data_IF_401824624714
#
_entry.id   IF_401824624714
#
_cell.length_a   1.000
_cell.length_b   1.000
_cell.length_c   1.000
_cell.angle_alpha   90.00
_cell.angle_beta   90.00
_cell.angle_gamma   90.00
#
_symmetry.space_group_name_H-M   'P 1'
#
loop_
_entity.id
_entity.type
_entity.pdbx_description
1 polymer ?
#
# COMPACT_ATOMS: atom_id res chain seq x y z
N UNK A 1 -22.50 -18.99 94.07
CA UNK A 1 -23.51 -18.07 93.70
C UNK A 1 -22.92 -17.83 92.81
N UNK A 2 -22.53 -17.89 91.46
CA UNK A 2 -23.93 -17.73 90.32
C UNK A 2 -24.43 -17.03 90.26
N UNK A 3 -24.02 -15.89 88.81
CA UNK A 3 -24.99 -15.24 87.63
C UNK A 3 -24.19 -15.38 86.67
N UNK A 4 -24.84 -16.27 85.57
CA UNK A 4 -25.25 -16.76 84.18
C UNK A 4 -25.57 -15.57 83.54
N UNK A 5 -24.84 -14.44 82.90
CA UNK A 5 -25.26 -13.39 81.92
C UNK A 5 -25.23 -13.83 80.58
N UNK A 6 -25.51 -15.14 79.89
CA UNK A 6 -25.45 -15.21 78.53
C UNK A 6 -26.80 -14.46 77.70
N UNK A 7 -25.69 -13.14 77.42
CA UNK A 7 -26.87 -12.22 76.44
C UNK A 7 -27.36 -12.69 75.36
N UNK A 8 -27.93 -13.42 75.25
CA UNK A 8 -28.98 -14.00 73.66
C UNK A 8 -29.36 -12.72 72.82
N UNK A 9 -28.14 -12.31 72.26
CA UNK A 9 -28.64 -10.97 70.98
C UNK A 9 -29.02 -12.16 70.00
N UNK A 10 -30.75 -12.32 70.12
CA UNK A 10 -31.23 -12.70 69.05
C UNK A 10 -31.24 -12.15 68.27
N UNK A 11 -30.45 -11.48 67.00
CA UNK A 11 -30.67 -10.71 66.36
C UNK A 11 -31.83 -11.50 65.07
N UNK A 12 -32.94 -10.69 64.92
CA UNK A 12 -33.75 -11.23 63.78
C UNK A 12 -33.20 -10.75 62.86
N UNK A 13 -32.75 -11.95 61.99
CA UNK A 13 -32.40 -12.05 60.60
C UNK A 13 -33.47 -11.89 60.09
N UNK A 14 -33.76 -10.27 59.29
CA UNK A 14 -35.46 -10.87 58.55
C UNK A 14 -34.88 -11.12 56.99
N UNK A 15 -34.60 -13.05 57.18
CA UNK A 15 -34.68 -13.59 56.00
C UNK A 15 -35.56 -13.89 55.46
N UNK A 16 -35.59 -12.78 54.58
CA UNK A 16 -36.81 -12.85 53.06
C UNK A 16 -36.46 -14.18 52.39
N UNK A 17 -37.06 -15.14 52.92
CA UNK A 17 -37.26 -16.31 51.84
C UNK A 17 -37.98 -15.95 51.14
N UNK A 18 -37.16 -15.84 49.66
CA UNK A 18 -37.21 -15.93 47.99
C UNK A 18 -38.33 -17.33 48.11
N UNK A 19 -39.20 -17.64 48.24
CA UNK A 19 -40.03 -19.21 47.69
C UNK A 19 -40.21 -18.29 45.85
N UNK A 20 -39.61 -18.89 45.53
CA UNK A 20 -39.73 -18.49 43.90
C UNK A 20 -40.56 -19.73 43.71
N UNK A 21 -41.88 -19.66 43.08
CA UNK A 21 -43.10 -20.18 43.04
C UNK A 21 -42.91 -21.39 42.21
N UNK A 22 -42.18 -21.75 41.37
CA UNK A 22 -41.72 -22.61 40.24
C UNK A 22 -39.68 -23.00 40.78
N UNK A 23 -39.49 -24.25 39.83
CA UNK A 23 -38.37 -24.85 39.86
C UNK A 23 -37.58 -23.75 39.19
N UNK A 24 -36.33 -23.96 39.15
CA UNK A 24 -35.25 -23.14 38.18
C UNK A 24 -35.24 -23.51 36.96
N UNK A 25 -35.87 -24.60 36.22
CA UNK A 25 -35.87 -24.67 35.20
C UNK A 25 -37.57 -24.77 34.76
N UNK A 26 -38.38 -24.18 35.07
CA UNK A 26 -39.78 -23.57 35.52
C UNK A 26 -39.91 -22.13 35.24
N UNK A 27 -40.94 -21.70 34.30
CA UNK A 27 -41.77 -20.37 34.62
C UNK A 27 -43.24 -20.83 34.89
N UNK A 28 -44.23 -19.62 35.47
CA UNK A 28 -45.15 -19.30 35.89
C UNK A 28 -45.93 -18.61 35.02
N UNK A 29 -46.60 -19.56 34.63
CA UNK A 29 -48.03 -18.97 34.02
C UNK A 29 -49.77 -19.42 33.79
N UNK A 30 -50.34 -18.50 33.86
CA UNK A 30 -51.58 -18.86 34.37
C UNK A 30 -52.00 -19.40 36.26
N UNK A 31 -50.52 -19.24 37.11
CA UNK A 31 -50.27 -19.83 38.21
C UNK A 31 -50.68 -21.39 38.12
N UNK A 32 -49.87 -21.73 37.54
CA UNK A 32 -48.98 -23.18 36.68
C UNK A 32 -47.63 -22.46 36.41
N UNK A 33 -46.83 -24.26 37.00
CA UNK A 33 -45.23 -24.60 36.35
C UNK A 33 -45.03 -24.81 35.54
N UNK A 34 -44.72 -23.76 34.63
CA UNK A 34 -44.30 -24.83 33.31
C UNK A 34 -43.02 -24.96 33.22
N UNK A 35 -42.40 -26.31 32.12
CA UNK A 35 -40.76 -26.55 32.12
C UNK A 35 -40.56 -25.31 30.80
N UNK A 36 -38.92 -24.66 30.93
CA UNK A 36 -38.87 -23.44 29.99
C UNK A 36 -38.48 -24.15 28.86
N UNK A 37 -38.23 -24.47 27.52
CA UNK A 37 -37.71 -24.62 26.60
C UNK A 37 -36.17 -24.68 26.76
N UNK A 38 -35.61 -25.45 26.48
CA UNK A 38 -34.21 -25.46 26.26
C UNK A 38 -33.14 -24.88 25.44
N UNK A 39 -32.49 -24.30 25.17
CA UNK A 39 -31.13 -23.49 24.39
C UNK A 39 -31.51 -23.95 22.72
N UNK A 40 -31.88 -22.96 21.86
CA UNK A 40 -31.65 -23.56 20.44
C UNK A 40 -33.54 -23.66 20.27
N UNK A 41 -34.46 -23.48 21.36
CA UNK A 41 -35.89 -23.74 21.17
C UNK A 41 -36.55 -22.58 21.46
N UNK A 42 -37.77 -22.49 21.12
CA UNK A 42 -38.99 -21.46 21.26
C UNK A 42 -40.03 -21.86 21.78
N UNK A 43 -41.42 -21.45 23.06
CA UNK A 43 -42.63 -21.84 23.40
C UNK A 43 -43.04 -21.64 21.97
N UNK A 44 -43.60 -22.94 21.48
CA UNK A 44 -44.64 -22.28 20.37
C UNK A 44 -45.98 -22.89 21.28
N UNK A 45 -46.71 -23.63 22.58
CA UNK A 45 -47.48 -23.61 23.03
C UNK A 45 -46.77 -23.31 24.66
N UNK A 46 -47.99 -23.05 25.32
CA UNK A 46 -47.53 -22.63 26.55
C UNK A 46 -47.94 -24.00 27.38
N UNK A 47 -47.56 -24.70 28.39
CA UNK A 47 -47.89 -25.83 28.85
C UNK A 47 -49.66 -25.68 29.53
N UNK A 48 -50.36 -26.14 29.74
CA UNK A 48 -51.81 -26.28 30.41
C UNK A 48 -51.47 -27.73 32.28
N UNK A 49 -53.04 -27.73 32.20
CA UNK A 49 -52.79 -28.15 33.49
C UNK A 49 -52.65 -29.60 33.14
N UNK A 50 -52.97 -30.41 31.99
CA UNK A 50 -52.65 -31.69 31.32
C UNK A 50 -51.26 -31.57 30.03
N UNK A 51 -51.34 -30.76 29.87
CA UNK A 51 -49.66 -30.92 28.63
C UNK A 51 -48.50 -29.90 29.19
N UNK A 52 -47.38 -30.65 28.95
CA UNK A 52 -46.02 -29.53 28.68
C UNK A 52 -45.98 -28.49 27.87
N UNK A 53 -44.88 -27.62 27.85
CA UNK A 53 -44.81 -26.87 26.98
C UNK A 53 -44.42 -27.26 25.98
N UNK A 54 -44.94 -26.97 24.85
CA UNK A 54 -44.82 -26.97 23.20
C UNK A 54 -43.34 -26.28 23.03
N UNK A 55 -42.40 -27.09 22.75
CA UNK A 55 -41.06 -26.06 22.74
C UNK A 55 -40.37 -26.97 21.24
N UNK A 56 -40.37 -25.56 20.10
CA UNK A 56 -39.90 -26.02 18.83
C UNK A 56 -38.71 -25.18 18.27
N UNK A 57 -37.94 -25.61 17.51
CA UNK A 57 -36.42 -24.99 17.31
C UNK A 57 -36.29 -23.94 16.54
N UNK A 58 -35.51 -22.70 17.06
CA UNK A 58 -35.16 -21.35 16.51
C UNK A 58 -35.41 -21.17 15.18
N UNK A 59 -36.12 -20.56 13.94
CA UNK A 59 -35.81 -20.43 12.93
C UNK A 59 -34.42 -19.84 12.15
N UNK A 60 -34.06 -20.05 11.21
CA UNK A 60 -33.05 -19.09 10.42
C UNK A 60 -32.69 -17.98 10.93
N UNK A 61 -31.61 -17.80 10.91
CA UNK A 61 -31.02 -15.85 11.53
C UNK A 61 -31.83 -15.75 12.67
N UNK A 62 -32.25 -16.66 13.96
CA UNK A 62 -32.36 -16.33 15.16
C UNK A 62 -31.94 -17.74 16.65
N UNK A 63 -31.78 -17.33 17.44
CA UNK A 63 -31.27 -17.95 18.69
C UNK A 63 -31.72 -17.77 19.49
N UNK A 64 -31.56 -18.97 20.16
CA UNK A 64 -31.91 -18.67 21.91
C UNK A 64 -30.57 -19.34 23.08
N UNK A 65 -29.91 -18.61 23.59
CA UNK A 65 -28.58 -18.84 24.43
C UNK A 65 -28.75 -19.41 25.89
N UNK A 66 -30.29 -19.78 26.04
CA UNK A 66 -30.39 -19.94 27.57
C UNK A 66 -32.06 -20.03 27.51
N UNK A 67 -32.53 -21.22 28.75
CA UNK A 67 -33.45 -21.98 29.06
C UNK A 67 -34.74 -20.40 28.89
N UNK A 68 -35.33 -20.54 28.12
CA UNK A 68 -36.26 -19.82 28.02
C UNK A 68 -37.82 -20.22 28.53
N UNK A 69 -38.83 -18.83 28.55
CA UNK A 69 -40.15 -18.85 28.02
C UNK A 69 -40.83 -18.14 27.19
N UNK A 70 -40.07 -17.60 26.21
CA UNK A 70 -40.26 -16.91 24.95
C UNK A 70 -41.19 -17.46 23.75
N UNK A 71 -41.83 -17.22 23.77
CA UNK A 71 -42.84 -17.41 21.76
C UNK A 71 -41.61 -17.26 20.68
N UNK A 72 -40.14 -16.58 21.11
CA UNK A 72 -39.74 -15.46 19.85
C UNK A 72 -37.96 -15.86 20.04
N UNK A 73 -37.29 -15.79 19.17
CA UNK A 73 -35.97 -16.04 19.16
C UNK A 73 -35.47 -14.41 19.09
N UNK A 74 -34.07 -15.06 19.64
CA UNK A 74 -33.67 -13.36 19.31
C UNK A 74 -33.01 -13.31 17.83
N UNK A 75 -32.96 -12.37 17.04
CA UNK A 75 -32.23 -12.07 15.95
C UNK A 75 -30.53 -12.20 16.10
N UNK A 76 -30.24 -12.78 15.28
CA UNK A 76 -28.52 -12.93 15.15
C UNK A 76 -28.05 -11.98 14.70
N UNK A 77 -26.86 -11.37 15.22
CA UNK A 77 -25.92 -10.20 15.04
C UNK A 77 -25.09 -10.19 13.83
N UNK A 78 -25.08 -9.00 13.36
CA UNK A 78 -24.62 -8.73 12.01
C UNK A 78 -23.02 -8.30 12.35
N UNK A 79 -22.14 -9.49 11.93
CA UNK A 79 -20.84 -8.63 11.96
C UNK A 79 -20.80 -6.99 10.59
N UNK A 80 -20.88 -6.33 10.67
CA UNK A 80 -20.67 -4.71 9.11
C UNK A 80 -19.28 -4.68 9.31
N UNK A 81 -19.11 -4.74 8.01
CA UNK A 81 -17.41 -4.76 7.82
C UNK A 81 -17.39 -2.95 7.72
N UNK A 82 -18.77 -2.02 7.36
CA UNK A 82 -18.60 -0.45 7.70
C UNK A 82 -18.41 -0.33 9.25
N UNK A 83 -18.66 -0.56 9.97
CA UNK A 83 -18.64 -0.70 11.69
C UNK A 83 -16.87 -1.29 12.34
N UNK A 84 -15.74 -1.51 11.00
CA UNK A 84 -14.71 -2.26 11.20
C UNK A 84 -14.82 -3.82 11.62
N UNK A 85 -16.05 -5.06 11.43
CA UNK A 85 -16.27 -5.84 12.17
C UNK A 85 -16.09 -7.29 10.66
N UNK A 86 -15.64 -8.26 11.54
CA UNK A 86 -15.99 -9.61 10.66
C UNK A 86 -16.74 -10.42 11.71
N UNK A 87 -16.92 -11.60 11.47
CA UNK A 87 -17.53 -12.72 11.58
C UNK A 87 -16.25 -13.38 12.20
N UNK A 88 -16.41 -13.91 13.58
CA UNK A 88 -15.75 -14.81 14.36
C UNK A 88 -16.35 -15.97 14.40
N UNK A 89 -17.31 -16.04 14.82
CA UNK A 89 -18.46 -17.69 15.32
C UNK A 89 -19.64 -16.98 14.19
N UNK A 90 -19.99 -17.87 13.85
CA UNK A 90 -21.42 -17.80 12.66
C UNK A 90 -22.71 -18.37 13.94
N UNK A 91 -23.82 -17.29 14.03
CA UNK A 91 -24.72 -17.89 14.73
C UNK A 91 -25.23 -19.13 14.71
N UNK A 92 -25.66 -19.42 15.63
CA UNK A 92 -26.44 -21.13 15.96
C UNK A 92 -27.92 -20.74 16.17
N UNK A 93 -28.43 -21.81 16.47
CA UNK A 93 -29.86 -22.04 16.99
C UNK A 93 -29.57 -21.14 18.46
N UNK A 94 -28.75 -22.18 18.91
CA UNK A 94 -28.18 -21.71 20.67
C UNK A 94 -27.50 -21.03 21.10
N UNK A 95 -26.46 -20.44 19.88
CA UNK A 95 -25.51 -19.21 20.00
C UNK A 95 -25.50 -17.68 19.13
N UNK A 96 -25.49 -16.70 19.79
CA UNK A 96 -25.40 -15.33 18.63
C UNK A 96 -24.28 -15.49 18.00
N UNK A 97 -23.90 -15.01 16.82
CA UNK A 97 -22.81 -14.40 16.05
C UNK A 97 -22.24 -13.43 16.93
N UNK A 98 -20.90 -13.98 17.07
CA UNK A 98 -19.36 -13.30 17.47
C UNK A 98 -18.96 -12.54 16.40
N UNK A 99 -18.90 -11.34 16.95
CA UNK A 99 -18.08 -10.32 16.10
C UNK A 99 -16.50 -9.89 16.24
N UNK A 100 -15.74 -9.93 15.70
CA UNK A 100 -14.43 -9.40 15.71
C UNK A 100 -13.96 -8.15 14.90
N UNK A 101 -12.72 -7.38 15.74
CA UNK A 101 -12.45 -5.84 14.44
C UNK A 101 -11.86 -6.71 13.53
N UNK A 102 -11.53 -6.58 12.11
CA UNK A 102 -11.03 -6.47 10.75
C UNK A 102 -9.89 -6.24 11.03
N UNK A 103 -8.79 -6.89 10.02
CA UNK A 103 -7.42 -6.64 10.71
C UNK A 103 -7.08 -5.03 10.24
N UNK A 104 -5.97 -4.72 11.21
CA UNK A 104 -5.78 -2.91 11.40
C UNK A 104 -6.98 -2.18 12.16
N UNK A 105 -7.81 -3.19 12.49
CA UNK A 105 -9.15 -2.31 13.68
C UNK A 105 -8.87 -2.81 14.68
N UNK A 106 -9.02 -2.21 16.25
CA UNK A 106 -9.28 -2.61 17.35
C UNK A 106 -10.84 -2.38 18.16
N UNK A 107 -11.57 -3.19 18.76
CA UNK A 107 -12.48 -2.81 19.19
C UNK A 107 -12.33 -1.96 20.34
N UNK A 108 -13.88 -1.21 20.58
CA UNK A 108 -13.95 0.12 21.59
C UNK A 108 -15.61 0.08 22.12
N UNK A 109 -16.28 -0.70 21.46
CA UNK A 109 -17.29 -1.25 21.96
C UNK A 109 -17.32 -2.66 22.51
N UNK A 110 -17.43 -3.50 23.28
CA UNK A 110 -17.85 -4.63 23.31
C UNK A 110 -19.39 -5.09 24.15
N UNK A 111 -19.86 -5.95 23.68
CA UNK A 111 -20.72 -6.82 24.54
C UNK A 111 -20.86 -7.96 24.60
N UNK A 112 -20.56 -8.63 25.90
CA UNK A 112 -20.24 -9.85 26.28
C UNK A 112 -18.44 -10.23 25.22
N UNK A 113 -18.52 -11.65 24.87
CA UNK A 113 -17.43 -11.43 24.00
C UNK A 113 -17.41 -11.07 22.16
N UNK A 114 -18.47 -10.54 22.20
CA UNK A 114 -18.49 -10.07 20.63
C UNK A 114 -18.35 -8.37 20.61
N UNK A 115 -17.76 -8.15 19.68
CA UNK A 115 -17.03 -6.43 19.44
C UNK A 115 -18.35 -5.94 18.41
N UNK A 116 -18.95 -4.62 19.11
CA UNK A 116 -19.84 -3.97 18.70
C UNK A 116 -19.51 -2.73 17.69
N UNK A 117 -18.64 -2.29 17.36
CA UNK A 117 -17.83 -1.19 17.04
C UNK A 117 -16.14 -1.79 17.41
N UNK A 118 -15.55 -1.13 16.29
CA UNK A 118 -14.04 -0.84 15.94
C UNK A 118 -13.29 0.02 14.38
N UNK A 119 -12.52 0.51 15.21
CA UNK A 119 -11.68 1.41 14.81
C UNK A 119 -10.32 1.21 14.23
N UNK A 120 -10.06 1.95 13.13
CA UNK A 120 -8.86 1.52 12.62
C UNK A 120 -7.57 1.57 13.69
N UNK A 121 -6.69 0.85 13.39
CA UNK A 121 -5.52 1.25 14.32
C UNK A 121 -4.73 2.41 13.77
N UNK A 122 -4.31 3.56 14.33
CA UNK A 122 -3.51 4.94 14.57
C UNK A 122 -2.67 4.16 13.75
N UNK A 123 -1.83 5.02 12.72
CA UNK A 123 -0.68 4.98 12.32
C UNK A 123 0.17 6.07 12.43
N UNK A 124 1.50 5.37 12.95
CA UNK A 124 2.83 6.88 13.11
C UNK A 124 2.72 7.45 12.27
N UNK A 125 3.19 8.91 12.74
CA UNK A 125 3.88 9.88 11.83
C UNK A 125 5.31 9.06 11.51
N UNK A 126 5.52 9.85 10.63
CA UNK A 126 7.12 10.81 10.24
C UNK A 126 8.07 11.23 11.57
N UNK A 127 8.84 10.73 11.92
CA UNK A 127 9.25 11.13 12.78
C UNK A 127 9.28 10.62 14.48
N UNK A 128 8.16 9.11 14.05
CA UNK A 128 7.23 8.57 15.10
C UNK A 128 8.33 6.91 15.05
N UNK A 129 8.13 6.40 15.40
CA UNK A 129 8.27 5.03 15.68
C UNK A 129 6.99 4.05 16.39
N UNK A 130 6.82 2.87 16.08
CA UNK A 130 6.10 1.44 16.57
C UNK A 130 6.06 1.05 18.08
N UNK A 131 6.03 2.14 19.24
CA UNK A 131 6.09 1.82 20.32
C UNK A 131 5.58 0.10 20.89
N UNK A 132 3.83 0.14 20.35
CA UNK A 132 3.36 -1.38 20.54
C UNK A 132 2.52 -1.05 19.26
N UNK A 133 2.74 -2.47 18.54
CA UNK A 133 1.39 -2.90 17.59
C UNK A 133 0.12 -2.61 18.34
N UNK A 134 -0.38 -2.18 17.84
CA UNK A 134 -2.21 -2.19 17.59
C UNK A 134 -2.33 -4.17 17.59
N UNK A 135 -3.13 -4.04 18.77
CA UNK A 135 -3.92 -5.80 18.90
C UNK A 135 -5.65 -5.32 18.66
N UNK A 136 -6.49 -6.43 18.39
CA UNK A 136 -7.89 -6.60 18.46
C UNK A 136 -8.31 -5.39 19.65
N UNK A 137 -7.68 -5.19 20.74
CA UNK A 137 -8.55 -4.91 21.84
C UNK A 137 -7.47 -3.46 22.40
N UNK A 138 -6.53 -3.14 21.28
CA UNK A 138 -5.63 -1.96 21.93
C UNK A 138 -5.33 -1.37 20.56
N UNK A 139 -4.93 0.05 20.68
CA UNK A 139 -4.63 0.54 19.16
C UNK A 139 -2.92 0.91 19.21
N UNK A 140 -2.66 0.84 18.31
CA UNK A 140 -0.97 1.24 17.93
C UNK A 140 -0.75 2.38 19.11
N UNK A 141 0.44 2.29 20.02
CA UNK A 141 0.83 2.96 20.35
C UNK A 141 2.70 3.59 19.64
N UNK A 142 2.47 4.80 19.62
CA UNK A 142 3.45 5.52 18.92
C UNK A 142 4.64 6.20 19.85
N UNK A 143 5.79 6.08 19.67
CA UNK A 143 6.78 6.97 20.22
C UNK A 143 7.54 7.69 19.49
N UNK A 144 7.88 8.74 19.96
CA UNK A 144 8.84 10.05 19.14
C UNK A 144 10.07 9.77 19.81
N UNK A 145 11.21 9.75 18.01
CA UNK A 145 12.10 9.60 18.06
C UNK A 145 13.09 10.64 18.73
N UNK A 146 14.37 10.50 18.95
CA UNK A 146 15.54 12.00 19.90
C UNK A 146 16.16 12.10 18.46
N UNK A 147 16.75 13.54 19.01
CA UNK A 147 17.89 13.77 18.13
C UNK A 147 19.01 13.02 17.57
N UNK A 148 20.04 12.52 16.67
CA UNK A 148 20.37 12.36 15.99
C UNK A 148 19.86 10.39 15.41
N UNK A 149 18.68 10.66 15.77
CA UNK A 149 17.80 8.97 15.18
C UNK A 149 16.53 9.56 14.27
N UNK A 150 16.10 9.10 13.44
CA UNK A 150 14.78 9.06 12.73
C UNK A 150 14.08 7.83 12.57
N UNK A 151 12.86 7.81 11.92
CA UNK A 151 11.94 7.01 11.46
C UNK A 151 10.45 7.35 10.43
N UNK A 152 10.75 6.52 9.48
CA UNK A 152 8.91 6.89 8.70
C UNK A 152 8.21 7.04 9.34
N UNK A 153 7.72 6.24 10.43
CA UNK A 153 6.53 5.93 11.15
C UNK A 153 6.84 4.66 10.87
N UNK A 154 6.83 3.65 10.28
CA UNK A 154 6.74 2.27 10.27
C UNK A 154 7.51 1.45 10.94
N UNK A 155 8.71 1.89 11.49
CA UNK A 155 10.08 0.74 12.02
C UNK A 155 9.39 0.50 13.82
N UNK A 156 9.40 -0.18 14.04
CA UNK A 156 9.46 -0.53 15.21
C UNK A 156 10.67 0.28 16.41
N UNK A 157 10.84 0.57 16.19
CA UNK A 157 12.90 1.57 16.78
C UNK A 157 12.79 2.73 15.62
N UNK A 158 13.43 3.97 16.31
CA UNK A 158 13.87 4.81 15.57
C UNK A 158 15.52 4.41 15.20
N UNK A 159 15.91 4.37 13.93
CA UNK A 159 17.37 4.59 13.28
C UNK A 159 18.29 5.87 13.89
N UNK A 160 19.91 5.29 13.82
CA UNK A 160 20.64 6.11 13.75
C UNK A 160 20.65 7.17 12.58
N UNK A 161 21.03 8.38 12.75
CA UNK A 161 21.38 9.04 11.33
C UNK A 161 22.63 8.36 10.43
N UNK A 162 22.50 8.34 9.51
CA UNK A 162 23.47 7.94 8.66
C UNK A 162 24.96 8.52 8.68
N UNK A 163 26.37 8.32 8.91
CA UNK A 163 27.52 8.96 9.26
C UNK A 163 28.11 8.97 7.65
N UNK A 164 28.05 9.71 7.05
CA UNK A 164 28.62 10.11 5.59
C UNK A 164 30.01 10.02 5.44
N UNK A 165 30.56 10.55 6.78
CA UNK A 165 32.18 10.61 6.53
C UNK A 165 32.96 9.17 6.46
N UNK A 166 32.52 8.43 7.05
CA UNK A 166 32.53 6.97 7.49
C UNK A 166 32.88 6.49 5.64
N UNK A 167 31.71 6.80 4.64
CA UNK A 167 31.63 6.12 3.28
C UNK A 167 32.54 7.34 2.51
N UNK A 168 33.04 8.19 3.12
CA UNK A 168 34.00 9.01 2.39
C UNK A 168 32.81 10.15 1.47
N UNK A 169 31.58 10.50 2.04
CA UNK A 169 30.92 11.29 1.41
C UNK A 169 30.75 12.58 2.21
N UNK A 170 29.93 13.62 1.27
CA UNK A 170 29.92 14.84 2.52
C UNK A 170 28.27 14.74 2.41
N UNK A 171 27.94 15.14 3.80
CA UNK A 171 26.62 15.47 4.10
C UNK A 171 26.06 16.72 3.17
N UNK A 172 25.08 16.15 2.26
CA UNK A 172 24.35 17.13 1.69
C UNK A 172 23.08 17.48 1.83
N UNK A 173 22.12 17.12 2.91
CA UNK A 173 21.36 17.17 3.69
C UNK A 173 21.15 16.74 5.20
N UNK A 174 21.02 17.80 5.67
CA UNK A 174 20.57 17.19 7.39
C UNK A 174 19.64 16.23 7.45
N UNK A 175 19.89 15.33 8.25
CA UNK A 175 19.06 14.26 8.91
C UNK A 175 17.99 15.20 9.81
N UNK A 176 16.83 14.60 9.96
CA UNK A 176 15.43 15.22 10.62
C UNK A 176 15.03 13.83 11.12
N UNK A 177 14.26 14.28 12.57
CA UNK A 177 13.36 12.70 13.05
C UNK A 177 12.84 11.88 12.09
N UNK A 178 12.14 12.73 11.24
CA UNK A 178 11.47 12.16 9.82
C UNK A 178 12.36 11.50 8.33
N UNK A 179 13.29 11.92 8.93
CA UNK A 179 14.46 11.30 7.57
C UNK A 179 15.77 10.96 8.12
N UNK A 180 16.61 10.81 7.13
CA UNK A 180 17.59 9.71 7.45
C UNK A 180 18.80 11.21 6.90
N UNK A 181 20.13 11.46 6.83
CA UNK A 181 20.98 12.01 6.28
C UNK A 181 21.14 11.77 4.99
N UNK A 182 21.07 12.72 4.28
CA UNK A 182 21.98 12.87 2.80
C UNK A 182 23.04 12.73 2.23
N UNK A 183 23.57 11.85 1.93
CA UNK A 183 25.38 11.45 1.85
C UNK A 183 25.46 11.53 0.38
N UNK A 184 26.16 12.71 -0.50
CA UNK A 184 26.75 12.74 -1.54
C UNK A 184 28.28 13.20 -1.84
N UNK A 185 28.69 13.20 -2.95
CA UNK A 185 29.90 13.80 -3.36
C UNK A 185 29.85 14.99 -3.59
N UNK A 186 30.45 16.03 -3.02
CA UNK A 186 30.70 17.05 -2.76
C UNK A 186 31.50 17.84 -4.76
N UNK A 187 30.97 17.70 -5.63
CA UNK A 187 31.77 18.57 -6.51
C UNK A 187 31.97 20.23 -6.28
N UNK A 188 33.41 20.38 -5.87
CA UNK A 188 33.52 21.81 -5.51
C UNK A 188 32.98 23.01 -6.82
N UNK A 189 32.59 24.19 -5.99
CA UNK A 189 32.01 25.20 -7.09
C UNK A 189 33.06 25.33 -8.14
N UNK A 190 34.51 25.92 -7.25
CA UNK A 190 35.49 25.91 -8.67
C UNK A 190 36.05 25.20 -9.91
N UNK A 191 35.67 23.50 -9.66
CA UNK A 191 35.33 22.67 -10.47
C UNK A 191 34.41 22.92 -11.86
N UNK A 192 33.46 23.00 -11.10
CA UNK A 192 31.94 23.39 -11.99
C UNK A 192 32.02 24.63 -12.77
N UNK A 193 32.41 26.08 -11.92
CA UNK A 193 33.12 27.14 -12.51
C UNK A 193 34.02 26.80 -14.09
N UNK A 194 35.15 25.91 -13.57
CA UNK A 194 36.55 25.95 -14.24
C UNK A 194 35.80 25.32 -15.28
N UNK A 195 34.63 24.08 -15.35
CA UNK A 195 34.45 23.17 -16.52
C UNK A 195 33.57 24.16 -17.44
N UNK A 196 32.40 25.53 -16.64
CA UNK A 196 31.46 25.56 -18.00
C UNK A 196 32.58 26.66 -18.28
N UNK A 197 33.58 27.93 -17.81
CA UNK A 197 34.51 28.52 -18.62
C UNK A 197 35.21 27.81 -19.45
N UNK A 198 35.76 26.65 -19.68
CA UNK A 198 36.58 25.61 -20.24
C UNK A 198 36.01 25.44 -21.40
N UNK A 199 34.32 25.28 -21.53
CA UNK A 199 34.03 24.78 -22.49
C UNK A 199 33.16 25.75 -23.33
N UNK A 200 33.05 27.26 -22.44
CA UNK A 200 32.60 28.47 -23.10
C UNK A 200 33.96 28.88 -24.10
N UNK A 201 34.95 28.86 -23.54
CA UNK A 201 36.36 29.26 -24.05
C UNK A 201 36.66 28.18 -25.51
N UNK A 202 36.19 26.76 -25.07
CA UNK A 202 36.48 26.06 -26.16
C UNK A 202 35.79 26.28 -27.59
N UNK A 203 34.12 26.49 -27.31
CA UNK A 203 33.69 27.37 -28.19
C UNK A 203 33.89 28.57 -29.06
N UNK A 204 33.93 29.08 -27.75
CA UNK A 204 34.33 30.83 -28.87
C UNK A 204 35.90 30.15 -29.45
N UNK A 205 36.99 29.31 -29.31
CA UNK A 205 37.88 29.48 -30.01
C UNK A 205 37.62 28.48 -31.21
N UNK A 206 36.72 27.42 -31.51
CA UNK A 206 36.14 26.71 -32.44
C UNK A 206 35.09 27.42 -33.41
N UNK A 207 34.81 28.61 -32.84
CA UNK A 207 33.44 29.16 -33.69
C UNK A 207 34.62 30.59 -34.41
N UNK A 208 35.54 31.01 -33.65
CA UNK A 208 36.99 31.66 -34.46
C UNK A 208 38.05 30.88 -35.43
N UNK A 209 37.74 29.77 -34.89
CA UNK A 209 38.71 28.82 -35.93
C UNK A 209 38.41 28.62 -37.28
N UNK A 210 36.91 28.26 -36.93
CA UNK A 210 35.56 27.98 -38.05
C UNK A 210 35.72 28.85 -39.43
N UNK A 211 35.60 30.53 -38.83
CA UNK A 211 35.57 31.80 -39.29
C UNK A 211 36.88 32.28 -40.00
N UNK A 212 38.09 31.74 -39.17
CA UNK A 212 39.46 32.11 -40.32
C UNK A 212 38.98 30.54 -41.16
N UNK A 213 38.99 29.52 -41.02
CA UNK A 213 39.00 28.31 -41.61
C UNK A 213 38.17 29.14 -43.34
N UNK A 214 36.76 29.28 -43.33
CA UNK A 214 36.13 30.05 -43.95
C UNK A 214 37.00 31.07 -44.77
N UNK A 215 37.69 32.02 -43.93
CA UNK A 215 38.21 32.90 -45.33
C UNK A 215 39.18 32.49 -45.93
N UNK A 216 39.84 31.55 -45.22
CA UNK A 216 41.05 31.07 -45.82
C UNK A 216 40.70 30.52 -47.02
N UNK A 217 40.05 29.14 -46.80
CA UNK A 217 38.91 28.69 -48.11
C UNK A 217 38.47 29.83 -49.13
N UNK A 218 37.26 30.73 -48.86
CA UNK A 218 36.88 32.20 -49.43
C UNK A 218 38.23 32.65 -50.59
N UNK A 219 39.71 33.13 -49.92
CA UNK A 219 40.69 33.34 -50.66
C UNK A 219 41.93 32.23 -51.18
N UNK A 220 41.50 30.98 -51.27
CA UNK A 220 41.76 29.82 -51.81
C UNK A 220 40.84 29.93 -53.14
N UNK A 221 39.40 30.50 -53.26
CA UNK A 221 38.57 30.22 -53.95
C UNK A 221 38.76 32.04 -55.51
N UNK A 222 39.51 32.77 -54.52
CA UNK A 222 39.49 33.49 -55.21
C UNK A 222 40.71 33.82 -56.22
N UNK A 223 41.90 32.79 -55.51
CA UNK A 223 42.64 32.66 -56.28
C UNK A 223 42.98 31.53 -57.76
N UNK A 224 41.53 30.57 -57.77
CA UNK A 224 41.12 30.02 -59.08
C UNK A 224 39.84 30.43 -59.54
N UNK A 225 39.90 31.70 -59.99
CA UNK A 225 38.89 31.87 -60.61
C UNK A 225 39.75 33.10 -61.76
N UNK A 226 40.72 33.08 -62.47
CA UNK A 226 41.33 33.14 -63.81
C UNK A 226 42.93 32.35 -64.24
N UNK A 227 41.94 31.34 -64.77
CA UNK A 227 42.51 30.95 -65.59
C UNK A 227 41.47 30.17 -67.15
N UNK A 228 41.12 31.53 -68.00
CA UNK A 228 40.85 31.43 -69.11
C UNK A 228 41.71 31.03 -70.35
N UNK A 229 41.55 29.86 -70.83
CA UNK A 229 42.58 29.38 -72.10
C UNK A 229 41.46 29.25 -73.21
N UNK A 230 41.96 29.92 -73.83
CA UNK A 230 41.42 30.41 -75.69
C UNK A 230 41.59 29.24 -76.31
N UNK A 231 40.61 28.63 -76.99
CA UNK A 231 40.17 27.45 -78.02
C UNK A 231 40.43 28.27 -79.36
N UNK A 232 41.21 27.61 -80.15
CA UNK A 232 41.34 27.60 -81.80
C UNK A 232 42.26 26.33 -82.10
N UNK A 233 42.38 25.71 -83.31
CA UNK A 233 41.83 23.94 -83.62
C UNK A 233 42.72 23.45 -84.74
N UNK A 234 42.55 22.49 -84.84
CA UNK A 234 43.04 21.40 -86.15
C UNK A 234 44.67 20.88 -86.43
N UNK A 235 45.13 19.93 -86.58
CA UNK A 235 44.32 18.57 -87.41
C UNK A 235 44.56 16.86 -86.91
N UNK A 236 43.90 15.90 -87.64
CA UNK A 236 43.68 14.69 -87.71
C UNK A 236 45.53 14.18 -87.56
N UNK A 237 45.38 12.87 -87.61
CA UNK A 237 45.67 11.54 -87.93
C UNK A 237 45.04 10.20 -87.54
N UNK A 238 44.84 9.23 -88.56
CA UNK A 238 43.74 8.13 -88.04
C UNK A 238 44.56 6.80 -87.53
N UNK A 239 43.53 5.82 -87.60
CA UNK A 239 44.17 4.38 -87.44
C UNK A 239 43.36 4.26 -85.93
N UNK A 240 43.12 2.90 -85.80
CA UNK A 240 42.25 1.54 -86.40
C UNK A 240 41.20 1.52 -85.53
N UNK A 241 40.06 0.60 -85.18
CA UNK A 241 38.69 0.32 -85.46
C UNK A 241 38.68 -1.15 -84.35
N UNK A 242 37.80 -0.69 -83.51
CA UNK A 242 36.27 -1.86 -83.40
C UNK A 242 36.39 -2.94 -83.03
N UNK A 243 35.18 -4.03 -82.82
CA UNK A 243 34.40 -3.86 -81.77
C UNK A 243 33.33 -5.00 -81.32
N UNK A 244 32.65 -5.30 -80.54
CA UNK A 244 30.91 -4.48 -80.38
C UNK A 244 30.62 -4.73 -79.12
N UNK A 245 29.66 -3.74 -79.19
CA UNK A 245 28.28 -3.72 -78.90
C UNK A 245 27.43 -4.36 -77.95
N UNK A 246 26.44 -3.12 -76.82
CA UNK A 246 25.86 -2.32 -77.57
C UNK A 246 24.87 -1.81 -76.59
N UNK A 247 24.92 -0.09 -76.85
CA UNK A 247 23.25 0.06 -76.85
C UNK A 247 22.64 0.35 -75.68
N UNK A 248 21.60 1.06 -75.32
CA UNK A 248 21.10 2.68 -75.35
C UNK A 248 20.22 2.99 -74.32
N UNK A 249 20.20 4.41 -73.68
CA UNK A 249 20.37 5.64 -74.12
C UNK A 249 20.07 6.31 -72.35
N UNK A 250 20.82 7.60 -72.54
CA UNK A 250 20.56 8.58 -71.90
C UNK A 250 19.04 8.81 -71.08
N UNK A 251 19.11 9.44 -69.75
CA UNK A 251 18.49 10.58 -69.78
C UNK A 251 18.74 10.74 -68.28
N UNK A 252 18.92 12.16 -68.20
CA UNK A 252 18.65 13.42 -66.98
C UNK A 252 19.11 13.44 -65.60
N UNK A 253 20.09 14.02 -65.51
CA UNK A 253 20.07 15.19 -64.27
C UNK A 253 18.33 15.10 -63.77
N UNK A 254 18.79 14.70 -62.22
CA UNK A 254 18.41 15.23 -61.07
C UNK A 254 17.73 14.60 -60.01
N UNK A 255 19.54 14.68 -59.07
CA UNK A 255 19.40 14.00 -57.98
C UNK A 255 19.15 15.78 -56.48
N UNK A 256 17.71 15.24 -56.49
CA UNK A 256 16.92 15.72 -55.29
C UNK A 256 15.98 14.68 -54.95
N UNK A 257 15.93 14.50 -53.37
CA UNK A 257 14.67 13.76 -52.88
C UNK A 257 14.82 12.56 -52.32
N UNK A 258 15.47 12.14 -51.09
CA UNK A 258 14.67 11.01 -50.08
C UNK A 258 14.28 9.85 -50.69
N UNK A 259 14.68 9.28 -49.66
CA UNK A 259 14.08 7.78 -48.65
C UNK A 259 13.36 6.70 -48.95
N UNK A 260 14.17 5.72 -48.09
CA UNK A 260 13.79 4.44 -47.65
C UNK A 260 13.96 3.36 -49.07
N UNK A 261 14.85 2.68 -48.49
CA UNK A 261 14.71 1.28 -48.48
C UNK A 261 15.23 0.45 -47.41
N UNK A 262 15.21 0.39 -46.20
CA UNK A 262 15.44 -0.73 -44.99
C UNK A 262 14.75 -1.99 -46.12
N UNK A 263 15.49 -2.87 -45.77
CA UNK A 263 14.48 -4.37 -45.60
C UNK A 263 15.68 -5.59 -46.33
N UNK A 264 15.90 -6.51 -45.69
CA UNK A 264 16.31 -8.22 -45.81
C UNK A 264 18.11 -8.00 -45.97
N UNK A 265 18.56 -9.32 -45.67
CA UNK A 265 18.20 -9.88 -44.38
C UNK A 265 19.73 -10.56 -44.30
N UNK A 266 20.64 -10.81 -42.86
CA UNK A 266 20.76 -12.34 -42.76
C UNK A 266 21.43 -13.30 -43.77
N UNK A 267 22.42 -13.66 -43.89
CA UNK A 267 22.94 -14.94 -42.54
C UNK A 267 24.44 -15.07 -43.17
N UNK A 268 24.93 -15.45 -42.06
CA UNK A 268 26.40 -16.07 -41.89
C UNK A 268 26.24 -16.63 -40.44
N UNK A 269 25.73 -17.47 -40.03
CA UNK A 269 26.28 -18.77 -39.17
C UNK A 269 27.82 -18.17 -37.64
N UNK A 270 26.60 -18.44 -35.89
CA UNK A 270 26.55 -19.97 -36.00
C UNK A 270 27.87 -20.45 -34.76
N UNK A 271 27.68 -20.59 -34.01
CA UNK A 271 28.54 -21.65 -32.67
C UNK A 271 29.03 -20.60 -31.56
N UNK A 272 27.91 -20.78 -30.72
CA UNK A 272 27.88 -21.35 -28.90
C UNK A 272 26.86 -21.51 -28.24
#
# INVERSE_FOLDING_TARGET
MINLGIMLFIGTLNFKLCFSACARAEYEIHGECCPMCAPGNHVYWHCTVDTSTTCVPCPASTYMDEPNKSDKCFPCSVCDARLGLRIKKTCTRSADTICEPLEGFYCTERKKNSCRFAVKHSECYPGQYVKQTGTVCTDTVCGNCIEGTYSYGSFTACRPHSNCEIRGLKEIKPGTMSSDVECGKSVPIPIIVGVIVGVSVGVLLTAVGIKIYHKFKQKRQASDRSITFCSVPIPETDFQCEPPFTSISCLFCFKWRHAMCDLILKETESWS
#
